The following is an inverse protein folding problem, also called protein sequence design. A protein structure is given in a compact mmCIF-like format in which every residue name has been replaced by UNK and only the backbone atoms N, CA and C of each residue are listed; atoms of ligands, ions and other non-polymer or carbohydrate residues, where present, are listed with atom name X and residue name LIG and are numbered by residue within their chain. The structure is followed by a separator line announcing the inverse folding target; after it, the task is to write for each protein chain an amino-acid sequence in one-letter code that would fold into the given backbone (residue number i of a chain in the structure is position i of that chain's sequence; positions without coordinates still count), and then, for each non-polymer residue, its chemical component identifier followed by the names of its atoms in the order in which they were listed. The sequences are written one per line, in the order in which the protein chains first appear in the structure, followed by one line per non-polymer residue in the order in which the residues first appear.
data_IF_691705027582
#
_entry.id   IF_691705027582
#
_cell.length_a   1.000
_cell.length_b   1.000
_cell.length_c   1.000
_cell.angle_alpha   90.00
_cell.angle_beta   90.00
_cell.angle_gamma   90.00
#
_symmetry.space_group_name_H-M   'P 1'
#
loop_
_entity.id
_entity.type
_entity.pdbx_description
1 polymer ?
#
# COMPACT_ATOMS: atom_id res chain seq x y z
N UNK A 1 -44.21 -4.41 34.97
CA UNK A 1 -43.49 -3.59 35.32
C UNK A 1 -42.36 -4.57 34.78
N UNK A 2 -42.15 -6.08 35.75
CA UNK A 2 -40.63 -6.47 35.80
C UNK A 2 -40.57 -7.40 34.43
N UNK A 3 -41.34 -7.55 33.34
CA UNK A 3 -41.31 -7.66 32.13
C UNK A 3 -40.99 -6.93 31.22
N UNK A 4 -41.52 -5.48 31.13
CA UNK A 4 -41.35 -4.76 30.42
C UNK A 4 -39.51 -4.03 30.37
N UNK A 5 -38.95 -3.94 31.78
CA UNK A 5 -37.73 -3.57 32.32
C UNK A 5 -36.66 -4.99 31.46
N UNK A 6 -37.23 -6.60 31.82
CA UNK A 6 -37.00 -7.85 31.33
C UNK A 6 -36.63 -7.08 29.81
N UNK A 7 -37.00 -6.76 28.81
CA UNK A 7 -37.58 -6.92 27.34
C UNK A 7 -36.21 -5.44 27.01
N UNK A 8 -36.46 -4.34 27.75
CA UNK A 8 -35.77 -3.13 27.84
C UNK A 8 -34.31 -3.42 27.47
N UNK A 9 -34.03 -3.97 28.84
CA UNK A 9 -32.31 -4.20 28.81
C UNK A 9 -31.81 -5.45 27.55
N UNK A 10 -33.05 -6.54 27.32
CA UNK A 10 -32.29 -6.72 26.40
C UNK A 10 -32.21 -6.02 24.62
N UNK A 11 -32.88 -5.38 24.57
CA UNK A 11 -33.10 -4.30 23.15
C UNK A 11 -31.64 -3.77 23.38
N UNK A 12 -31.46 -2.90 24.84
CA UNK A 12 -29.82 -2.27 24.69
C UNK A 12 -28.62 -3.05 24.23
N UNK A 13 -28.25 -4.17 25.08
CA UNK A 13 -27.28 -5.06 24.50
C UNK A 13 -27.06 -5.72 23.28
N UNK A 14 -28.21 -5.94 22.44
CA UNK A 14 -28.50 -6.05 21.19
C UNK A 14 -27.75 -4.94 20.58
N UNK A 15 -27.88 -3.77 20.53
CA UNK A 15 -27.66 -2.48 19.81
C UNK A 15 -25.72 -1.58 20.38
N UNK A 16 -25.50 -3.23 20.95
CA UNK A 16 -23.65 -2.83 21.37
C UNK A 16 -23.11 -3.65 20.45
N UNK A 17 -23.48 -4.58 19.50
CA UNK A 17 -22.12 -5.38 19.01
C UNK A 17 -22.61 -4.66 17.51
N UNK A 18 -22.99 -3.73 16.97
CA UNK A 18 -23.52 -3.12 15.76
C UNK A 18 -21.98 -2.46 15.45
N UNK A 19 -21.16 -2.11 16.03
CA UNK A 19 -20.16 -1.06 16.10
C UNK A 19 -18.92 -1.53 16.09
N UNK A 20 -18.57 -2.52 15.24
CA UNK A 20 -17.57 -2.81 14.74
C UNK A 20 -17.19 -3.03 13.23
N UNK A 21 -17.20 -2.13 12.66
CA UNK A 21 -17.14 -2.00 11.30
C UNK A 21 -15.86 -1.25 11.41
N UNK A 22 -14.32 -1.82 11.33
CA UNK A 22 -13.30 -1.19 11.38
C UNK A 22 -13.46 -0.44 9.75
N UNK A 23 -12.90 0.94 9.78
CA UNK A 23 -12.85 1.23 7.91
C UNK A 23 -11.79 0.40 7.53
N UNK A 24 -12.17 -0.52 6.25
CA UNK A 24 -10.95 -0.42 5.46
C UNK A 24 -9.57 -0.06 5.28
N UNK A 25 -8.50 -0.67 5.71
CA UNK A 25 -6.88 0.05 5.80
C UNK A 25 -6.65 -1.07 4.88
N UNK A 26 -5.00 -0.21 4.25
CA UNK A 26 -4.33 -0.86 3.67
C UNK A 26 -3.84 -1.77 4.49
N UNK A 27 -3.20 -1.65 5.45
CA UNK A 27 -2.36 -2.48 6.21
C UNK A 27 -3.72 -4.24 6.08
N UNK A 28 -4.76 -3.90 6.98
CA UNK A 28 -5.62 -5.10 6.99
C UNK A 28 -5.69 -5.83 5.30
N UNK A 29 -6.12 -4.98 4.44
CA UNK A 29 -5.69 -5.51 3.34
C UNK A 29 -4.41 -6.33 2.81
N UNK A 30 -3.79 -5.94 3.43
CA UNK A 30 -1.86 -6.65 2.89
C UNK A 30 -1.94 -7.61 3.51
N UNK A 31 -2.69 -7.87 4.91
CA UNK A 31 -2.84 -9.18 5.75
C UNK A 31 -3.97 -9.72 5.45
N UNK A 32 -4.60 -9.98 4.89
CA UNK A 32 -5.90 -10.65 4.17
C UNK A 32 -5.56 -11.01 2.74
N UNK A 33 -4.59 -10.71 2.23
CA UNK A 33 -4.26 -11.06 0.49
C UNK A 33 -2.93 -11.81 0.56
N UNK A 34 -2.09 -11.55 1.62
CA UNK A 34 -0.72 -11.48 1.50
C UNK A 34 -0.47 -13.46 1.08
N UNK A 35 -1.34 -14.01 1.33
CA UNK A 35 -1.51 -15.80 1.26
C UNK A 35 -2.20 -16.09 0.29
N UNK A 36 -3.15 -15.34 -0.27
CA UNK A 36 -3.78 -15.59 -1.43
C UNK A 36 -3.12 -15.73 -2.84
N UNK A 37 -3.11 -16.89 -3.45
CA UNK A 37 -2.26 -17.80 -5.24
C UNK A 37 -2.62 -16.38 -6.03
N UNK A 38 -3.60 -15.59 -6.28
CA UNK A 38 -2.89 -14.21 -6.83
C UNK A 38 -2.09 -13.15 -6.55
N UNK A 39 -2.10 -13.44 -5.09
CA UNK A 39 -0.96 -12.62 -5.29
C UNK A 39 0.71 -12.76 -5.07
N UNK A 40 1.07 -11.48 -5.20
CA UNK A 40 2.62 -11.67 -4.57
C UNK A 40 2.40 -11.07 -3.40
N UNK A 41 3.44 -11.40 -2.57
CA UNK A 41 3.66 -10.38 -1.29
C UNK A 41 5.25 -10.44 -0.73
N UNK A 42 5.57 -9.40 -0.87
CA UNK A 42 7.01 -9.38 -0.45
C UNK A 42 7.32 -8.51 1.03
N UNK A 43 7.88 -8.65 1.97
CA UNK A 43 8.30 -7.34 2.88
C UNK A 43 9.87 -7.49 3.41
N UNK A 44 9.92 -5.83 2.72
CA UNK A 44 11.47 -5.53 2.64
C UNK A 44 11.65 -4.54 3.54
N UNK A 45 12.76 -5.71 4.78
CA UNK A 45 13.68 -4.17 5.46
C UNK A 45 14.39 -2.77 4.47
N UNK A 46 14.23 -1.86 5.04
CA UNK A 46 14.96 -0.79 3.96
C UNK A 46 16.64 -0.77 4.03
N UNK A 47 17.19 -1.88 5.03
CA UNK A 47 18.57 -1.43 4.99
C UNK A 47 18.61 -3.15 4.03
N UNK A 48 17.99 -3.51 3.46
CA UNK A 48 18.17 -4.22 1.91
C UNK A 48 18.06 -3.34 0.85
N UNK A 49 17.96 -2.32 1.11
CA UNK A 49 18.31 -0.84 -0.18
C UNK A 49 19.18 -0.45 -0.16
N UNK A 50 19.58 -0.75 -1.31
CA UNK A 50 21.06 0.14 -1.74
C UNK A 50 20.96 1.36 -2.08
N UNK A 51 21.41 2.11 -2.02
CA UNK A 51 21.69 3.55 -2.68
C UNK A 51 22.93 3.45 -3.93
N UNK A 52 23.17 3.92 -4.72
CA UNK A 52 24.18 4.38 -5.77
C UNK A 52 25.48 4.88 -4.68
N UNK A 53 26.92 3.99 -5.34
CA UNK A 53 27.93 4.36 -4.91
C UNK A 53 27.84 6.36 -4.26
N UNK A 54 27.58 7.10 -5.44
CA UNK A 54 27.45 8.51 -5.55
C UNK A 54 26.36 9.43 -5.07
N UNK A 55 25.24 8.48 -4.12
CA UNK A 55 24.48 8.67 -3.57
C UNK A 55 23.96 10.18 -2.82
N UNK A 56 23.38 11.00 -3.10
CA UNK A 56 23.46 12.25 -1.91
C UNK A 56 23.54 12.15 -0.76
N UNK A 57 23.75 13.00 0.28
CA UNK A 57 23.33 12.97 1.46
C UNK A 57 22.03 12.91 1.98
N UNK A 58 21.30 13.97 1.20
CA UNK A 58 19.96 13.95 1.32
C UNK A 58 19.40 12.35 1.15
N UNK A 59 19.51 11.54 0.20
CA UNK A 59 19.15 10.68 -0.54
C UNK A 59 19.55 9.44 1.24
N UNK A 60 20.96 9.76 1.46
CA UNK A 60 20.86 8.60 2.56
C UNK A 60 20.49 9.03 3.55
N UNK A 61 20.20 10.32 4.22
CA UNK A 61 19.53 10.68 5.46
C UNK A 61 17.85 10.24 5.20
N UNK A 62 17.27 10.17 3.75
CA UNK A 62 16.09 9.90 3.77
C UNK A 62 15.48 8.57 3.62
N UNK A 63 16.60 7.89 3.31
CA UNK A 63 16.68 6.28 3.08
C UNK A 63 16.52 5.78 4.20
N UNK A 64 17.15 6.39 5.68
CA UNK A 64 17.20 5.71 6.90
C UNK A 64 15.86 6.17 7.95
N UNK A 65 15.18 7.14 7.21
CA UNK A 65 14.02 7.51 7.62
C UNK A 65 12.85 6.08 7.54
N UNK A 66 13.36 5.52 6.70
CA UNK A 66 12.51 4.26 5.95
C UNK A 66 12.68 2.89 6.77
N UNK A 67 11.61 2.25 7.25
CA UNK A 67 11.81 1.35 8.34
C UNK A 67 11.75 -0.21 7.14
N UNK A 68 10.53 0.10 6.71
CA UNK A 68 10.40 -0.81 5.40
C UNK A 68 9.41 -0.75 4.25
N UNK A 69 9.20 -1.70 3.58
CA UNK A 69 8.29 -1.93 2.19
C UNK A 69 7.60 -2.82 2.44
N UNK A 70 6.19 -2.28 2.22
CA UNK A 70 5.50 -4.00 2.41
C UNK A 70 4.91 -3.92 0.83
N UNK A 71 4.74 -4.66 0.19
CA UNK A 71 4.98 -5.08 -1.81
C UNK A 71 3.68 -6.21 -1.90
N UNK A 72 2.28 -6.24 -2.54
CA UNK A 72 1.71 -6.89 -2.49
C UNK A 72 1.02 -6.16 -4.18
N UNK A 73 1.18 -7.37 -5.12
CA UNK A 73 0.83 -7.50 -6.59
C UNK A 73 0.27 -8.76 -6.57
N UNK A 74 -0.95 -8.02 -7.63
CA UNK A 74 -1.80 -8.70 -8.25
C UNK A 74 -1.49 -9.49 -9.10
N UNK A 75 -1.58 -10.86 -10.13
CA UNK A 75 -0.89 -11.21 -11.22
C UNK A 75 -2.10 -11.42 -11.88
N UNK A 76 -2.53 -10.48 -12.67
CA UNK A 76 -3.57 -10.97 -13.59
C UNK A 76 -3.33 -12.11 -14.58
N UNK A 77 -4.46 -12.83 -14.88
CA UNK A 77 -4.52 -13.80 -15.81
C UNK A 77 -6.01 -14.20 -16.48
N UNK A 78 -6.03 -14.94 -17.18
CA UNK A 78 -7.55 -15.17 -17.78
C UNK A 78 -8.46 -15.44 -17.07
N UNK A 79 -8.15 -16.60 -15.88
CA UNK A 79 -8.68 -17.55 -14.82
C UNK A 79 -9.53 -16.71 -14.16
N UNK A 80 -8.40 -15.46 -13.35
CA UNK A 80 -8.56 -14.21 -12.10
C UNK A 80 -9.36 -12.94 -12.76
N UNK A 81 -9.74 -13.07 -13.66
CA UNK A 81 -9.83 -11.04 -13.89
C UNK A 81 -11.26 -10.70 -13.79
N UNK A 82 -12.15 -11.40 -13.63
CA UNK A 82 -13.51 -11.29 -12.34
C UNK A 82 -12.81 -10.80 -10.89
N UNK A 83 -11.84 -11.43 -10.39
CA UNK A 83 -11.52 -11.55 -8.79
C UNK A 83 -9.68 -10.19 -9.04
N UNK A 84 -9.61 -9.54 -10.25
CA UNK A 84 -8.98 -8.65 -10.35
C UNK A 84 -9.76 -7.36 -10.81
N UNK A 85 -10.59 -7.17 -11.12
CA UNK A 85 -11.42 -6.39 -11.43
C UNK A 85 -12.66 -5.90 -9.56
N UNK A 86 -12.36 -6.82 -8.91
CA UNK A 86 -12.98 -6.83 -7.57
C UNK A 86 -12.07 -6.01 -6.86
N UNK A 87 -10.87 -6.82 -6.56
CA UNK A 87 -9.51 -6.35 -6.08
C UNK A 87 -9.14 -5.59 -6.25
N UNK A 88 -9.04 -4.86 -7.45
CA UNK A 88 -8.43 -3.23 -7.92
C UNK A 88 -9.64 -2.16 -7.18
N UNK A 89 -11.12 -2.21 -7.56
CA UNK A 89 -11.47 -1.99 -7.15
C UNK A 89 -11.69 -1.41 -5.18
N UNK A 90 -11.78 -2.82 -4.73
CA UNK A 90 -11.20 -2.50 -3.39
C UNK A 90 -9.87 -1.51 -2.59
N UNK A 91 -8.85 -1.62 -3.72
CA UNK A 91 -7.98 -1.01 -3.13
C UNK A 91 -7.92 0.66 -3.80
N UNK A 92 -8.59 0.58 -4.87
CA UNK A 92 -9.31 2.03 -5.18
C UNK A 92 -9.62 2.68 -4.11
N UNK A 93 -10.87 2.26 -3.54
CA UNK A 93 -12.16 2.55 -2.56
C UNK A 93 -10.88 2.96 -1.08
N UNK A 94 -10.34 2.37 -0.62
CA UNK A 94 -9.00 2.26 0.12
C UNK A 94 -8.50 3.61 0.18
N UNK A 95 -7.23 3.88 -1.02
CA UNK A 95 -7.02 4.90 -1.00
C UNK A 95 -7.30 6.02 -1.55
N UNK A 96 -8.73 5.76 -2.22
CA UNK A 96 -9.50 7.27 -2.39
C UNK A 96 -10.17 8.13 -0.64
N UNK A 97 -9.93 7.11 0.45
CA UNK A 97 -10.24 7.76 1.43
C UNK A 97 -9.54 9.07 2.03
N UNK A 98 -9.51 10.43 2.66
CA UNK A 98 -9.57 11.32 2.86
C UNK A 98 -8.22 11.80 3.56
N UNK A 99 -8.11 10.65 4.17
CA UNK A 99 -7.00 10.51 4.91
C UNK A 99 -5.36 10.27 4.17
N UNK A 100 -5.41 10.02 2.23
CA UNK A 100 -4.78 9.51 1.49
C UNK A 100 -4.46 11.19 0.74
N UNK A 101 -3.46 11.83 0.79
CA UNK A 101 -3.40 13.24 0.15
C UNK A 101 -2.31 12.58 -1.32
N UNK A 102 -2.90 12.88 -2.35
CA UNK A 102 -2.53 12.61 -3.71
C UNK A 102 -1.02 13.22 -3.87
N UNK A 103 -0.09 12.69 -4.23
CA UNK A 103 1.75 13.67 -4.88
C UNK A 103 1.23 13.62 -5.69
N UNK A 104 1.99 12.63 -6.18
CA UNK A 104 1.67 12.36 -7.91
C UNK A 104 0.98 11.28 -8.72
N UNK A 105 0.45 11.35 -9.75
CA UNK A 105 -0.49 10.62 -10.50
C UNK A 105 0.91 10.56 -12.31
N UNK A 106 0.60 9.80 -12.24
CA UNK A 106 0.75 9.05 -14.15
C UNK A 106 0.02 8.20 -14.48
N UNK A 107 -0.36 8.83 -16.03
CA UNK A 107 -1.05 7.13 -16.78
C UNK A 107 -0.49 7.73 -18.22
N UNK A 108 -0.20 6.40 -18.64
CA UNK A 108 0.25 5.92 -19.95
C UNK A 108 -0.27 5.20 -20.49
N UNK A 109 -0.60 4.75 -21.39
CA UNK A 109 -0.96 3.17 -22.43
C UNK A 109 -1.44 2.41 -21.76
N UNK A 110 -2.56 2.68 -20.84
CA UNK A 110 -3.25 1.55 -20.00
C UNK A 110 -2.57 1.26 -18.61
N UNK A 111 -1.39 2.30 -18.27
CA UNK A 111 -0.91 2.09 -17.08
C UNK A 111 -1.40 3.53 -16.52
N UNK A 112 -1.47 3.13 -14.86
CA UNK A 112 -1.99 4.37 -13.77
C UNK A 112 -1.35 3.91 -12.94
N UNK A 113 -0.41 4.73 -12.15
CA UNK A 113 0.38 5.15 -10.89
C UNK A 113 0.10 6.12 -10.33
N UNK A 114 -0.18 6.12 -9.01
CA UNK A 114 -0.49 7.33 -8.40
C UNK A 114 0.55 7.03 -6.79
N UNK A 115 0.74 7.93 -6.53
CA UNK A 115 1.77 7.87 -5.51
C UNK A 115 0.79 9.26 -4.22
N UNK A 116 0.76 8.77 -2.80
CA UNK A 116 -0.02 8.95 -2.08
C UNK A 116 0.82 9.14 -0.68
N UNK A 117 0.12 9.48 0.16
CA UNK A 117 0.83 9.48 1.65
C UNK A 117 -0.66 9.56 2.82
N UNK A 118 -0.12 9.23 3.89
CA UNK A 118 -1.48 9.22 4.98
C UNK A 118 -1.33 10.25 5.65
N UNK A 119 -1.67 11.59 5.82
CA UNK A 119 -1.54 12.63 6.63
C UNK A 119 -2.52 13.85 5.94
N UNK A 120 -2.06 15.29 5.77
CA UNK A 120 -3.08 16.39 5.42
C UNK A 120 -1.73 17.17 4.87
N UNK A 121 -1.94 18.09 3.70
CA UNK A 121 -1.06 18.73 3.11
C UNK A 121 -0.41 19.88 3.22
N UNK A 122 -0.56 19.70 4.99
CA UNK A 122 0.08 20.73 5.66
C UNK A 122 1.13 19.69 6.49
N UNK A 123 1.15 18.76 6.55
CA UNK A 123 2.66 17.53 7.35
C UNK A 123 3.40 17.99 6.42
N UNK A 124 4.72 18.42 6.96
CA UNK A 124 6.23 18.45 5.98
C UNK A 124 6.85 16.87 6.45
N UNK A 125 6.19 15.71 7.45
CA UNK A 125 6.33 14.49 7.75
C UNK A 125 5.98 13.63 7.87
N UNK A 126 5.52 12.29 7.55
CA UNK A 126 4.94 11.15 7.19
C UNK A 126 5.13 9.92 7.74
N UNK A 127 4.36 9.35 8.27
CA UNK A 127 5.09 7.66 8.30
C UNK A 127 4.63 6.55 7.80
N UNK A 128 3.63 6.72 6.57
CA UNK A 128 3.50 5.92 5.21
C UNK A 128 3.48 6.53 4.16
N UNK A 129 3.88 6.14 3.23
CA UNK A 129 3.61 6.47 1.77
C UNK A 129 3.36 5.09 1.07
N UNK A 130 2.54 5.62 0.02
CA UNK A 130 1.71 4.40 -0.48
C UNK A 130 1.82 4.37 -1.88
N UNK A 131 2.22 3.82 -3.00
CA UNK A 131 2.51 3.78 -4.43
C UNK A 131 1.26 2.64 -4.79
N UNK A 132 0.30 3.15 -5.46
CA UNK A 132 -0.52 2.02 -6.38
C UNK A 132 -0.34 2.24 -7.96
N UNK A 133 0.25 0.95 -8.49
CA UNK A 133 0.36 0.91 -10.23
C UNK A 133 -0.48 -0.43 -10.40
N UNK A 134 -1.74 0.23 -11.32
CA UNK A 134 -1.88 -0.49 -11.87
C UNK A 134 -1.76 -0.82 -13.72
N UNK A 135 -1.57 -1.95 -14.27
CA UNK A 135 -1.72 -2.32 -16.04
C UNK A 135 -2.92 -3.03 -15.93
N UNK A 136 -3.95 -2.70 -17.01
CA UNK A 136 -4.54 -3.47 -17.42
C UNK A 136 -4.61 -5.16 -18.11
N UNK A 137 -3.27 -5.11 -18.02
CA UNK A 137 -3.06 -6.65 -19.18
C UNK A 137 -1.94 -7.43 -18.05
N UNK A 138 -1.39 -6.90 -17.09
CA UNK A 138 -0.92 -7.85 -15.93
C UNK A 138 -0.79 -8.09 -14.47
N UNK A 139 -1.65 -6.66 -14.01
CA UNK A 139 -2.77 -6.56 -12.99
C UNK A 139 -2.46 -5.38 -12.64
N UNK A 140 -2.08 -5.59 -11.04
CA UNK A 140 -1.80 -4.51 -9.63
C UNK A 140 -0.89 -4.44 -8.62
N UNK A 141 -0.13 -3.53 -8.52
CA UNK A 141 0.87 -3.32 -7.73
C UNK A 141 0.45 -2.59 -6.58
N UNK A 142 0.68 -3.03 -4.87
CA UNK A 142 0.62 -1.97 -3.87
C UNK A 142 1.99 -2.04 -3.15
N UNK A 143 2.45 -0.49 -3.16
CA UNK A 143 3.39 -0.71 -2.05
C UNK A 143 3.03 0.23 -1.08
N UNK A 144 3.77 -0.22 -0.06
CA UNK A 144 3.82 0.87 1.35
C UNK A 144 4.85 1.11 1.80
N UNK A 145 5.30 2.26 1.81
CA UNK A 145 6.52 2.66 2.52
C UNK A 145 5.98 2.95 4.02
N UNK A 146 6.81 2.43 4.71
CA UNK A 146 6.94 2.71 6.29
C UNK A 146 7.92 3.19 6.88
N UNK A 147 7.74 4.18 7.81
CA UNK A 147 9.05 5.02 8.10
C UNK A 147 8.91 5.64 9.54
N UNK A 148 9.56 6.84 9.47
CA UNK A 148 9.02 7.54 11.19
C UNK A 148 9.62 9.28 10.50
N UNK A 149 9.12 9.83 10.44
CA UNK A 149 8.89 11.27 10.17
C UNK A 149 9.70 11.97 8.46
N UNK A 150 9.28 10.53 7.91
CA UNK A 150 9.50 10.62 6.00
C UNK A 150 8.83 12.04 5.67
N UNK A 151 9.42 12.44 4.63
CA UNK A 151 9.65 13.66 4.06
C UNK A 151 9.03 13.14 2.45
N UNK A 152 7.83 13.10 1.51
CA UNK A 152 7.40 12.99 0.71
C UNK A 152 7.93 13.24 -0.52
N UNK A 153 8.25 14.67 -0.55
CA UNK A 153 8.89 15.26 -1.66
C UNK A 153 10.91 14.33 -1.78
N UNK A 154 11.16 14.23 -0.51
CA UNK A 154 12.89 13.86 -0.61
C UNK A 154 12.72 12.08 -1.10
N UNK A 155 11.37 11.55 -0.23
CA UNK A 155 11.35 10.11 -0.94
C UNK A 155 11.23 9.91 -2.10
N UNK A 156 10.38 10.96 -3.49
CA UNK A 156 10.60 11.04 -4.42
C UNK A 156 11.46 11.07 -5.17
N UNK A 157 12.61 12.07 -4.65
CA UNK A 157 13.90 12.63 -5.52
C UNK A 157 14.75 11.25 -5.34
N UNK A 158 15.05 10.46 -3.81
CA UNK A 158 15.48 9.56 -3.63
C UNK A 158 15.30 8.38 -4.41
N UNK A 159 14.04 8.09 -5.17
CA UNK A 159 13.86 6.69 -6.06
C UNK A 159 14.55 6.85 -7.13
N UNK A 160 15.20 7.76 -8.03
CA UNK A 160 16.28 7.92 -8.83
C UNK A 160 18.12 7.72 -8.30
N UNK A 161 18.05 7.26 -7.20
CA UNK A 161 19.48 6.99 -6.05
C UNK A 161 19.46 5.72 -5.97
N UNK A 162 18.39 5.16 -5.99
CA UNK A 162 18.65 4.03 -5.65
C UNK A 162 19.20 2.79 -6.78
N UNK A 163 20.03 2.15 -5.97
CA UNK A 163 20.74 1.23 -6.74
C UNK A 163 20.53 0.24 -6.79
N UNK A 164 20.87 -0.93 -6.10
CA UNK A 164 20.43 -2.54 -6.13
C UNK A 164 19.70 -2.63 -4.85
N UNK A 165 18.41 -3.29 -5.17
CA UNK A 165 17.72 -3.92 -3.74
C UNK A 165 18.22 -5.36 -3.31
N UNK A 166 18.93 -5.54 -2.27
CA UNK A 166 19.05 -7.07 -1.79
C UNK A 166 17.77 -7.62 -1.82
N UNK A 167 18.17 -9.76 -2.13
CA UNK A 167 17.33 -10.15 -1.63
C UNK A 167 16.84 -10.88 -2.61
N UNK A 168 16.57 -12.28 -2.56
CA UNK A 168 15.49 -13.26 -3.77
C UNK A 168 14.25 -13.08 -3.98
N UNK A 169 13.58 -12.38 -3.05
CA UNK A 169 12.43 -11.86 -3.31
C UNK A 169 12.26 -10.92 -4.04
N UNK A 170 13.20 -9.99 -4.07
CA UNK A 170 13.36 -9.03 -5.12
C UNK A 170 13.81 -9.44 -6.62
N UNK A 171 14.20 -10.39 -7.12
CA UNK A 171 14.38 -11.32 -8.47
C UNK A 171 13.05 -11.45 -8.85
N UNK A 172 11.91 -11.90 -8.29
CA UNK A 172 10.71 -12.03 -8.33
C UNK A 172 10.12 -10.87 -8.69
N UNK A 173 10.06 -9.89 -7.67
CA UNK A 173 9.54 -8.12 -8.32
C UNK A 173 10.13 -8.12 -9.52
N UNK A 174 11.63 -7.85 -9.99
CA UNK A 174 11.82 -7.32 -11.14
C UNK A 174 11.58 -8.77 -12.28
N UNK A 175 11.07 -9.19 -11.93
CA UNK A 175 10.67 -10.82 -12.88
C UNK A 175 9.09 -10.20 -13.27
N UNK A 176 8.36 -9.77 -12.24
CA UNK A 176 7.02 -9.30 -12.59
C UNK A 176 6.90 -8.13 -13.35
N UNK A 177 8.20 -6.89 -12.99
CA UNK A 177 8.46 -5.83 -13.45
C UNK A 177 9.02 -5.82 -15.28
N UNK A 178 9.68 -7.00 -15.01
CA UNK A 178 10.24 -7.29 -16.76
C UNK A 178 9.27 -8.10 -17.53
N UNK A 179 8.53 -8.63 -16.90
CA UNK A 179 7.48 -9.28 -17.86
C UNK A 179 6.37 -8.53 -17.67
N UNK A 180 6.06 -6.84 -17.44
CA UNK A 180 5.65 -6.00 -17.39
C UNK A 180 5.85 -5.40 -18.93
N UNK A 181 6.62 -5.43 -19.47
CA UNK A 181 7.13 -4.78 -20.67
C UNK A 181 6.27 -5.05 -22.17
#
# INVERSE_FOLDING_TARGET
MKTITKILSISIVMLLFASCGSSPSLQKYYIDNQDDDNFRSLDLPASLVSLKDDASAEAQSTLASIKKLNVLAFVKNEANEAQYALEKAKVKAIIKDKKYVELIRFKDKGRDVVVKYEGSEEDNSIDELVVYGNDKSQGFALVRVLGDKMEPGKILKMMNEIGDIDGDGFKGLKDLAKNMK
#
